data_IF_485196618668
#
_entry.id   IF_485196618668
#
_cell.length_a   1.000
_cell.length_b   1.000
_cell.length_c   1.000
_cell.angle_alpha   90.00
_cell.angle_beta   90.00
_cell.angle_gamma   90.00
#
_symmetry.space_group_name_H-M   'P 1'
#
loop_
_entity.id
_entity.type
_entity.pdbx_description
1 polymer ?
2 branched ?
3 non-polymer ?
4 non-polymer ?
5 non-polymer ?
6 water ?
#
# COMPACT_ATOMS: atom_id res chain seq x y z
N UNK A 2 -30.22 10.28 4.61
CA UNK A 2 -29.74 11.04 5.78
C UNK A 2 -28.80 10.23 6.68
N UNK A 3 -27.75 9.67 6.06
CA UNK A 3 -26.85 8.78 6.78
C UNK A 3 -25.81 9.55 7.60
N UNK A 4 -25.30 10.65 7.05
CA UNK A 4 -24.25 11.39 7.73
C UNK A 4 -24.54 12.87 7.84
N UNK A 5 -23.48 13.65 8.08
CA UNK A 5 -23.57 15.11 8.15
C UNK A 5 -22.61 15.67 7.13
N UNK A 6 -23.13 16.44 6.18
CA UNK A 6 -22.30 17.10 5.18
C UNK A 6 -21.81 18.44 5.69
N UNK A 7 -20.70 18.87 5.13
CA UNK A 7 -20.17 20.19 5.35
C UNK A 7 -19.16 20.51 4.27
N UNK A 8 -18.65 21.75 4.25
CA UNK A 8 -17.55 22.06 3.34
C UNK A 8 -16.30 21.30 3.75
N UNK A 9 -15.84 20.42 2.86
CA UNK A 9 -14.59 19.67 2.97
C UNK A 9 -14.68 18.44 3.87
N UNK A 10 -15.88 17.94 4.18
CA UNK A 10 -15.95 16.73 5.00
C UNK A 10 -17.31 16.06 4.85
N UNK A 11 -17.35 14.79 5.27
CA UNK A 11 -18.57 14.02 5.42
C UNK A 11 -18.41 13.18 6.67
N UNK A 12 -19.06 13.58 7.76
CA UNK A 12 -19.05 12.79 8.98
C UNK A 12 -20.09 11.69 8.87
N UNK A 13 -19.71 10.42 8.95
CA UNK A 13 -20.70 9.34 8.82
C UNK A 13 -21.56 9.18 10.05
N UNK A 14 -22.25 10.26 10.44
CA UNK A 14 -23.12 10.22 11.60
C UNK A 14 -24.23 11.24 11.42
N UNK A 15 -25.47 10.83 11.70
CA UNK A 15 -26.60 11.72 11.54
C UNK A 15 -26.55 12.85 12.57
N UNK A 16 -26.94 14.04 12.14
CA UNK A 16 -26.97 15.20 13.01
C UNK A 16 -28.37 15.53 13.51
N UNK A 17 -29.28 14.55 13.52
CA UNK A 17 -30.65 14.82 13.96
C UNK A 17 -30.68 15.16 15.44
N UNK A 18 -29.70 14.70 16.21
CA UNK A 18 -29.56 15.07 17.61
C UNK A 18 -28.71 16.32 17.83
N UNK A 19 -28.07 16.83 16.78
CA UNK A 19 -27.35 18.07 16.89
C UNK A 19 -25.96 17.99 17.50
N UNK A 20 -25.41 16.78 17.69
CA UNK A 20 -24.13 16.64 18.35
C UNK A 20 -22.94 16.63 17.39
N UNK A 21 -23.18 16.44 16.10
CA UNK A 21 -22.08 16.32 15.13
C UNK A 21 -21.32 17.64 15.04
N UNK A 22 -19.99 17.54 14.95
CA UNK A 22 -19.12 18.69 14.78
C UNK A 22 -18.19 18.45 13.60
N UNK A 23 -17.57 19.53 13.14
CA UNK A 23 -16.61 19.44 12.05
C UNK A 23 -15.41 18.59 12.47
N UNK A 24 -15.00 17.61 11.66
CA UNK A 24 -13.79 16.83 12.01
C UNK A 24 -12.52 17.64 12.00
N UNK A 25 -12.57 18.90 11.57
CA UNK A 25 -11.43 19.81 11.67
C UNK A 25 -11.45 20.66 12.94
N UNK A 26 -12.47 20.52 13.79
CA UNK A 26 -12.62 21.49 14.87
C UNK A 26 -12.86 20.86 16.25
N UNK A 27 -13.42 19.65 16.32
CA UNK A 27 -13.83 19.14 17.62
C UNK A 27 -13.82 17.63 17.58
N UNK A 28 -13.61 16.97 18.73
CA UNK A 28 -13.48 15.51 18.74
C UNK A 28 -14.77 14.80 18.32
N UNK A 29 -14.60 13.63 17.72
CA UNK A 29 -15.70 12.87 17.13
C UNK A 29 -16.11 11.69 18.01
N UNK A 30 -16.34 11.95 19.30
CA UNK A 30 -16.59 10.87 20.24
C UNK A 30 -18.00 10.29 20.14
N UNK A 31 -18.83 10.79 19.21
CA UNK A 31 -20.08 10.13 18.88
C UNK A 31 -19.89 9.05 17.83
N UNK A 32 -18.77 9.06 17.10
CA UNK A 32 -18.42 7.98 16.19
C UNK A 32 -17.86 6.78 16.94
N UNK A 33 -17.06 7.04 17.98
CA UNK A 33 -16.39 5.98 18.72
C UNK A 33 -16.05 6.50 20.10
N UNK A 34 -16.00 5.58 21.06
CA UNK A 34 -15.60 5.94 22.41
C UNK A 34 -14.15 6.44 22.42
N UNK A 35 -13.79 7.29 23.39
CA UNK A 35 -12.38 7.71 23.49
C UNK A 35 -11.38 6.56 23.57
N UNK A 36 -11.71 5.47 24.27
CA UNK A 36 -10.78 4.35 24.34
C UNK A 36 -10.58 3.69 22.97
N UNK A 37 -11.56 3.81 22.08
CA UNK A 37 -11.40 3.28 20.74
C UNK A 37 -10.52 4.18 19.88
N UNK A 38 -10.51 5.49 20.15
CA UNK A 38 -9.51 6.35 19.54
C UNK A 38 -8.12 6.03 20.08
N UNK A 39 -8.04 5.70 21.37
CA UNK A 39 -6.77 5.30 21.96
C UNK A 39 -6.26 4.02 21.31
N UNK A 40 -7.15 3.05 21.07
CA UNK A 40 -6.74 1.81 20.41
C UNK A 40 -6.31 2.07 18.98
N UNK A 41 -6.97 2.99 18.29
CA UNK A 41 -6.49 3.41 16.98
C UNK A 41 -5.07 3.99 17.08
N UNK A 42 -4.80 4.73 18.16
CA UNK A 42 -3.46 5.27 18.37
C UNK A 42 -2.46 4.17 18.70
N UNK A 43 -2.88 3.17 19.48
CA UNK A 43 -2.00 2.05 19.78
C UNK A 43 -1.67 1.26 18.52
N UNK A 44 -2.64 1.13 17.63
CA UNK A 44 -2.39 0.47 16.35
C UNK A 44 -1.38 1.25 15.52
N UNK A 45 -1.51 2.59 15.48
CA UNK A 45 -0.53 3.41 14.78
C UNK A 45 0.84 3.28 15.41
N UNK A 46 0.89 3.18 16.75
CA UNK A 46 2.16 3.03 17.44
C UNK A 46 2.84 1.71 17.07
N UNK A 47 2.06 0.62 17.01
CA UNK A 47 2.60 -0.67 16.59
C UNK A 47 3.19 -0.59 15.18
N UNK A 48 2.45 0.02 14.25
CA UNK A 48 2.92 0.13 12.87
C UNK A 48 4.18 0.99 12.77
N UNK A 49 4.27 2.06 13.56
CA UNK A 49 5.47 2.89 13.54
C UNK A 49 6.67 2.11 14.08
N UNK A 50 6.48 1.42 15.21
CA UNK A 50 7.60 0.76 15.88
C UNK A 50 8.14 -0.43 15.08
N UNK A 51 7.27 -1.13 14.34
CA UNK A 51 7.74 -2.20 13.46
C UNK A 51 8.07 -1.69 12.06
N UNK A 52 7.36 -0.67 11.59
CA UNK A 52 7.49 -0.25 10.21
C UNK A 52 8.69 0.63 9.91
N UNK A 53 9.06 1.52 10.84
CA UNK A 53 10.23 2.35 10.60
C UNK A 53 11.52 1.54 10.60
N UNK A 54 11.85 0.74 11.64
CA UNK A 54 13.16 0.07 11.63
C UNK A 54 13.35 -0.86 10.45
N UNK A 55 12.37 -1.71 10.15
CA UNK A 55 12.49 -2.65 9.04
C UNK A 55 12.75 -1.92 7.73
N UNK A 56 12.02 -0.84 7.47
CA UNK A 56 12.18 -0.15 6.20
C UNK A 56 13.42 0.74 6.19
N UNK A 57 13.76 1.36 7.33
CA UNK A 57 14.99 2.12 7.38
C UNK A 57 16.21 1.18 7.28
N UNK A 58 16.15 0.03 7.94
CA UNK A 58 17.27 -0.90 7.89
C UNK A 58 17.48 -1.44 6.48
N UNK A 59 16.41 -1.58 5.70
CA UNK A 59 16.57 -1.96 4.30
C UNK A 59 17.43 -0.93 3.57
N UNK A 60 17.19 0.35 3.82
CA UNK A 60 18.03 1.38 3.20
C UNK A 60 19.43 1.38 3.79
N UNK A 61 19.56 1.02 5.07
CA UNK A 61 20.86 1.15 5.73
C UNK A 61 21.82 0.05 5.29
N UNK A 62 21.34 -1.20 5.24
CA UNK A 62 22.23 -2.30 4.86
C UNK A 62 22.64 -2.19 3.41
N UNK A 63 21.81 -1.57 2.57
CA UNK A 63 22.20 -1.35 1.18
C UNK A 63 23.39 -0.41 1.09
N UNK A 64 23.56 0.46 2.08
CA UNK A 64 24.72 1.36 2.10
C UNK A 64 25.98 0.62 2.53
N UNK A 65 25.84 -0.43 3.33
CA UNK A 65 26.98 -1.12 3.93
C UNK A 65 27.36 -2.41 3.21
N UNK A 66 26.68 -2.79 2.13
CA UNK A 66 26.95 -4.05 1.45
C UNK A 66 26.87 -3.83 -0.05
N UNK A 67 28.01 -3.90 -0.75
CA UNK A 67 28.05 -3.59 -2.17
C UNK A 67 27.24 -4.59 -2.99
N UNK A 68 27.13 -5.83 -2.51
CA UNK A 68 26.44 -6.87 -3.27
C UNK A 68 24.96 -6.59 -3.44
N UNK A 69 24.35 -5.78 -2.56
CA UNK A 69 22.92 -5.50 -2.65
C UNK A 69 22.59 -4.47 -3.71
N UNK A 70 23.56 -3.63 -4.11
CA UNK A 70 23.29 -2.52 -5.03
C UNK A 70 23.25 -3.00 -6.49
N UNK A 71 22.34 -3.94 -6.75
CA UNK A 71 22.06 -4.45 -8.08
C UNK A 71 20.79 -3.79 -8.64
N UNK A 72 20.74 -3.58 -9.96
CA UNK A 72 19.55 -2.93 -10.55
C UNK A 72 18.24 -3.64 -10.22
N UNK A 73 18.25 -4.97 -10.15
CA UNK A 73 17.04 -5.71 -9.79
C UNK A 73 16.57 -5.41 -8.37
N UNK A 74 17.41 -4.79 -7.56
CA UNK A 74 17.07 -4.41 -6.19
C UNK A 74 16.65 -2.96 -6.06
N UNK A 75 16.84 -2.14 -7.10
CA UNK A 75 16.41 -0.74 -7.03
C UNK A 75 14.95 -0.63 -6.63
N UNK A 76 14.10 -1.45 -7.23
CA UNK A 76 12.66 -1.37 -6.96
C UNK A 76 12.35 -1.77 -5.53
N UNK A 77 13.18 -2.63 -4.92
CA UNK A 77 12.97 -3.00 -3.52
C UNK A 77 13.34 -1.86 -2.59
N UNK A 78 14.36 -1.07 -2.94
CA UNK A 78 14.64 0.14 -2.19
C UNK A 78 13.51 1.15 -2.35
N UNK A 79 12.94 1.23 -3.56
CA UNK A 79 11.77 2.08 -3.78
C UNK A 79 10.62 1.66 -2.88
N UNK A 80 10.44 0.34 -2.71
CA UNK A 80 9.42 -0.16 -1.79
C UNK A 80 9.67 0.33 -0.38
N UNK A 81 10.92 0.29 0.09
CA UNK A 81 11.22 0.68 1.47
C UNK A 81 10.98 2.17 1.70
N UNK A 82 11.22 3.00 0.69
CA UNK A 82 10.94 4.42 0.83
C UNK A 82 9.44 4.68 0.86
N UNK A 83 8.69 3.97 0.02
CA UNK A 83 7.23 4.12 0.01
C UNK A 83 6.63 3.81 1.37
N UNK A 84 7.10 2.73 2.01
CA UNK A 84 6.59 2.38 3.33
C UNK A 84 6.93 3.46 4.35
N UNK A 85 8.09 4.11 4.20
CA UNK A 85 8.43 5.22 5.08
C UNK A 85 7.53 6.43 4.83
N UNK A 86 7.08 6.63 3.59
CA UNK A 86 6.05 7.62 3.32
C UNK A 86 4.76 7.28 4.07
N UNK A 87 4.37 6.01 4.06
CA UNK A 87 3.19 5.59 4.81
C UNK A 87 3.40 5.75 6.31
N UNK A 88 4.61 5.45 6.79
CA UNK A 88 4.90 5.49 8.23
C UNK A 88 4.87 6.92 8.74
N UNK A 89 5.48 7.85 8.02
CA UNK A 89 5.61 9.22 8.50
C UNK A 89 4.50 10.13 7.99
N UNK A 90 4.10 9.97 6.73
CA UNK A 90 2.99 10.75 6.21
C UNK A 90 1.67 10.35 6.84
N UNK A 91 1.44 9.06 6.99
CA UNK A 91 0.17 8.55 7.49
C UNK A 91 0.15 8.18 8.95
N UNK A 92 0.95 7.18 9.33
CA UNK A 92 0.82 6.59 10.67
C UNK A 92 1.15 7.60 11.76
N UNK A 93 2.23 8.36 11.58
CA UNK A 93 2.66 9.32 12.60
C UNK A 93 1.62 10.42 12.78
N UNK A 94 1.15 11.00 11.68
CA UNK A 94 0.11 12.00 11.76
C UNK A 94 -1.14 11.44 12.43
N UNK A 95 -1.54 10.22 12.05
CA UNK A 95 -2.78 9.66 12.58
C UNK A 95 -2.67 9.36 14.07
N UNK A 96 -1.50 8.90 14.52
CA UNK A 96 -1.28 8.73 15.95
C UNK A 96 -1.51 10.04 16.70
N UNK A 97 -1.09 11.15 16.09
CA UNK A 97 -1.25 12.44 16.75
C UNK A 97 -2.69 12.91 16.72
N UNK A 98 -3.32 12.91 15.55
CA UNK A 98 -4.72 13.31 15.45
C UNK A 98 -5.62 12.40 16.27
N UNK A 99 -5.32 11.09 16.28
CA UNK A 99 -6.11 10.13 17.04
C UNK A 99 -6.28 10.57 18.50
N UNK A 100 -5.20 11.04 19.12
CA UNK A 100 -5.24 11.39 20.53
C UNK A 100 -5.96 12.71 20.79
N UNK A 101 -6.31 13.45 19.74
CA UNK A 101 -7.23 14.57 19.86
C UNK A 101 -8.67 14.18 19.51
N UNK A 102 -8.85 13.08 18.78
CA UNK A 102 -10.18 12.66 18.39
C UNK A 102 -10.72 13.37 17.17
N UNK A 103 -9.88 14.08 16.43
CA UNK A 103 -10.28 14.72 15.18
C UNK A 103 -9.02 15.20 14.46
N UNK A 104 -9.19 15.60 13.21
CA UNK A 104 -8.05 15.99 12.37
C UNK A 104 -7.72 17.46 12.65
N UNK A 105 -6.76 17.66 13.56
CA UNK A 105 -6.49 18.97 14.14
C UNK A 105 -5.70 19.86 13.19
N UNK A 106 -5.30 19.33 12.03
CA UNK A 106 -4.47 20.09 11.11
C UNK A 106 -5.27 20.82 10.04
N UNK A 107 -6.60 20.72 10.05
CA UNK A 107 -7.43 21.48 9.14
C UNK A 107 -7.45 20.91 7.74
N UNK A 108 -8.26 21.52 6.86
CA UNK A 108 -8.38 21.01 5.49
C UNK A 108 -7.09 21.04 4.70
N UNK A 109 -6.21 22.02 4.94
CA UNK A 109 -4.92 22.02 4.25
C UNK A 109 -4.06 20.85 4.68
N UNK A 110 -3.96 20.61 6.00
CA UNK A 110 -3.27 19.41 6.46
C UNK A 110 -3.92 18.15 5.96
N UNK A 111 -5.23 18.20 5.69
CA UNK A 111 -5.93 17.05 5.13
C UNK A 111 -5.41 16.72 3.74
N UNK A 112 -5.18 17.74 2.92
CA UNK A 112 -4.63 17.52 1.59
C UNK A 112 -3.19 17.04 1.64
N UNK A 113 -2.40 17.56 2.59
CA UNK A 113 -1.02 17.11 2.74
C UNK A 113 -0.98 15.67 3.24
N UNK A 114 -1.64 15.39 4.36
CA UNK A 114 -1.62 14.05 4.93
C UNK A 114 -2.23 13.04 3.96
N UNK A 115 -3.29 13.43 3.25
CA UNK A 115 -3.90 12.53 2.31
C UNK A 115 -3.03 12.26 1.10
N UNK A 116 -2.42 13.31 0.55
CA UNK A 116 -1.52 13.15 -0.59
C UNK A 116 -0.36 12.22 -0.26
N UNK A 117 0.34 12.49 0.84
CA UNK A 117 1.56 11.73 1.13
C UNK A 117 1.25 10.31 1.59
N UNK A 118 0.15 10.11 2.32
CA UNK A 118 -0.24 8.75 2.67
C UNK A 118 -0.68 7.96 1.45
N UNK A 119 -1.44 8.59 0.56
CA UNK A 119 -1.87 7.92 -0.67
C UNK A 119 -0.69 7.68 -1.60
N UNK A 120 0.21 8.66 -1.71
CA UNK A 120 1.40 8.49 -2.56
C UNK A 120 2.25 7.33 -2.07
N UNK A 121 2.40 7.19 -0.75
CA UNK A 121 3.20 6.09 -0.21
C UNK A 121 2.62 4.74 -0.56
N UNK A 122 1.33 4.57 -0.32
CA UNK A 122 0.69 3.30 -0.66
C UNK A 122 0.67 3.03 -2.15
N UNK A 123 0.63 4.09 -2.96
CA UNK A 123 0.63 3.93 -4.42
C UNK A 123 2.00 3.48 -4.92
N UNK A 124 3.07 4.14 -4.45
CA UNK A 124 4.42 3.74 -4.85
C UNK A 124 4.69 2.30 -4.46
N UNK A 125 4.22 1.89 -3.28
CA UNK A 125 4.41 0.50 -2.85
C UNK A 125 3.67 -0.47 -3.78
N UNK A 126 2.41 -0.16 -4.10
CA UNK A 126 1.62 -1.02 -4.96
C UNK A 126 2.30 -1.25 -6.31
N UNK A 127 2.76 -0.17 -6.94
CA UNK A 127 3.38 -0.29 -8.25
C UNK A 127 4.80 -0.84 -8.18
N UNK A 128 5.48 -0.71 -7.04
CA UNK A 128 6.75 -1.41 -6.88
C UNK A 128 6.55 -2.92 -6.94
N UNK A 129 5.49 -3.43 -6.29
CA UNK A 129 5.19 -4.86 -6.38
C UNK A 129 4.82 -5.24 -7.81
N UNK A 130 4.13 -4.36 -8.53
CA UNK A 130 3.79 -4.62 -9.93
C UNK A 130 5.02 -4.57 -10.81
N UNK A 131 5.87 -3.56 -10.61
CA UNK A 131 7.08 -3.43 -11.42
C UNK A 131 8.04 -4.58 -11.14
N UNK A 132 8.18 -4.96 -9.87
CA UNK A 132 9.04 -6.09 -9.54
C UNK A 132 8.57 -7.36 -10.23
N UNK A 133 7.25 -7.59 -10.25
CA UNK A 133 6.72 -8.76 -10.94
C UNK A 133 7.02 -8.70 -12.44
N UNK A 134 6.95 -7.52 -13.04
CA UNK A 134 7.23 -7.38 -14.46
C UNK A 134 8.71 -7.65 -14.73
N UNK A 135 9.59 -7.05 -13.92
CA UNK A 135 11.02 -7.23 -14.12
C UNK A 135 11.43 -8.69 -14.01
N UNK A 136 10.94 -9.37 -12.97
CA UNK A 136 11.26 -10.77 -12.79
C UNK A 136 10.71 -11.61 -13.95
N UNK A 137 9.49 -11.30 -14.40
CA UNK A 137 8.95 -12.00 -15.56
C UNK A 137 9.83 -11.80 -16.78
N UNK A 138 10.31 -10.58 -17.00
CA UNK A 138 11.14 -10.30 -18.16
C UNK A 138 12.47 -11.06 -18.07
N UNK A 139 13.06 -11.10 -16.87
CA UNK A 139 14.38 -11.72 -16.71
C UNK A 139 14.29 -13.23 -16.87
N UNK A 140 13.22 -13.84 -16.38
CA UNK A 140 13.10 -15.29 -16.39
C UNK A 140 12.45 -15.79 -17.68
N UNK A 141 11.26 -15.28 -18.00
CA UNK A 141 10.55 -15.78 -19.17
C UNK A 141 11.16 -15.30 -20.48
N UNK A 142 12.04 -14.30 -20.45
CA UNK A 142 12.71 -13.74 -21.62
C UNK A 142 11.74 -13.51 -22.78
N UNK A 143 10.76 -12.62 -22.63
CA UNK A 143 9.81 -12.38 -23.73
C UNK A 143 10.38 -11.55 -24.86
N UNK A 144 11.56 -10.96 -24.68
CA UNK A 144 12.21 -10.17 -25.72
C UNK A 144 13.48 -10.89 -26.17
N UNK A 145 13.64 -11.02 -27.49
CA UNK A 145 14.58 -12.00 -28.04
C UNK A 145 16.01 -11.76 -27.59
N UNK A 146 16.50 -10.53 -27.75
CA UNK A 146 17.85 -10.17 -27.35
C UNK A 146 17.76 -8.92 -26.47
N UNK A 147 17.60 -9.13 -25.17
CA UNK A 147 17.40 -8.07 -24.20
C UNK A 147 18.12 -8.41 -22.92
N UNK A 148 18.67 -7.39 -22.25
CA UNK A 148 19.35 -7.56 -20.98
C UNK A 148 18.92 -6.46 -20.03
N UNK A 149 18.37 -6.84 -18.88
CA UNK A 149 17.87 -5.88 -17.90
C UNK A 149 19.04 -5.21 -17.19
N UNK A 150 19.16 -3.89 -17.34
CA UNK A 150 20.28 -3.17 -16.78
C UNK A 150 19.89 -2.01 -15.87
N UNK A 151 20.87 -1.17 -15.54
CA UNK A 151 20.66 -0.08 -14.59
C UNK A 151 19.62 0.92 -15.12
N UNK A 152 19.67 1.24 -16.40
CA UNK A 152 18.74 2.22 -16.96
C UNK A 152 17.31 1.69 -16.96
N UNK A 153 17.14 0.38 -17.21
CA UNK A 153 15.80 -0.19 -17.19
C UNK A 153 15.21 -0.16 -15.78
N UNK A 154 16.03 -0.46 -14.76
CA UNK A 154 15.55 -0.43 -13.39
C UNK A 154 15.16 0.99 -12.98
N UNK A 155 15.83 1.99 -13.51
CA UNK A 155 15.50 3.38 -13.19
C UNK A 155 14.15 3.76 -13.80
N UNK A 156 13.93 3.38 -15.06
CA UNK A 156 12.61 3.52 -15.66
C UNK A 156 11.53 2.92 -14.77
N UNK A 157 11.77 1.70 -14.29
CA UNK A 157 10.78 1.03 -13.45
C UNK A 157 10.44 1.82 -12.20
N UNK A 158 11.45 2.40 -11.55
CA UNK A 158 11.20 3.23 -10.38
C UNK A 158 10.46 4.50 -10.75
N UNK A 159 10.93 5.17 -11.81
CA UNK A 159 10.23 6.36 -12.30
C UNK A 159 8.78 6.04 -12.67
N UNK A 160 8.55 4.84 -13.20
CA UNK A 160 7.19 4.46 -13.58
C UNK A 160 6.26 4.42 -12.38
N UNK A 161 6.75 3.90 -11.25
CA UNK A 161 5.91 3.86 -10.05
C UNK A 161 5.57 5.27 -9.58
N UNK A 162 6.50 6.21 -9.71
CA UNK A 162 6.24 7.58 -9.27
C UNK A 162 5.20 8.24 -10.16
N UNK A 163 5.26 7.99 -11.46
CA UNK A 163 4.27 8.55 -12.38
C UNK A 163 2.89 7.98 -12.07
N UNK A 164 2.81 6.67 -11.88
CA UNK A 164 1.52 6.05 -11.54
C UNK A 164 1.02 6.54 -10.19
N UNK A 165 1.92 6.73 -9.23
CA UNK A 165 1.51 7.20 -7.91
C UNK A 165 0.99 8.62 -7.97
N UNK A 166 1.69 9.50 -8.69
CA UNK A 166 1.20 10.86 -8.87
C UNK A 166 -0.12 10.88 -9.64
N UNK A 167 -0.27 9.95 -10.59
CA UNK A 167 -1.51 9.88 -11.37
C UNK A 167 -2.72 9.58 -10.49
N UNK A 168 -2.51 9.00 -9.31
CA UNK A 168 -3.59 8.76 -8.36
C UNK A 168 -3.67 9.83 -7.28
N UNK A 169 -2.53 10.23 -6.72
CA UNK A 169 -2.53 11.10 -5.53
C UNK A 169 -2.69 12.57 -5.87
N UNK A 170 -2.31 13.01 -7.07
CA UNK A 170 -2.31 14.42 -7.41
C UNK A 170 -3.66 14.98 -7.88
N UNK A 171 -4.44 14.27 -8.70
CA UNK A 171 -5.73 14.84 -9.19
C UNK A 171 -6.62 15.35 -8.07
N UNK A 172 -6.77 14.64 -6.94
CA UNK A 172 -7.62 15.18 -5.87
C UNK A 172 -7.17 16.52 -5.33
N UNK A 173 -5.92 16.94 -5.59
CA UNK A 173 -5.48 18.26 -5.20
C UNK A 173 -5.86 19.34 -6.21
N UNK A 174 -6.41 18.98 -7.37
CA UNK A 174 -6.67 19.96 -8.42
C UNK A 174 -8.05 19.77 -9.04
N UNK A 175 -8.94 19.06 -8.35
CA UNK A 175 -10.35 19.07 -8.70
C UNK A 175 -10.94 17.82 -9.29
N UNK A 176 -10.19 16.71 -9.36
CA UNK A 176 -10.76 15.42 -9.73
C UNK A 176 -10.77 14.57 -8.46
N UNK A 177 -11.97 14.33 -7.92
CA UNK A 177 -12.16 13.82 -6.56
C UNK A 177 -11.58 14.82 -5.56
N UNK A 178 -11.37 14.38 -4.32
CA UNK A 178 -10.92 15.28 -3.27
C UNK A 178 -10.46 14.46 -2.08
N UNK A 179 -9.62 15.07 -1.25
CA UNK A 179 -9.23 14.50 0.03
C UNK A 179 -10.17 15.02 1.12
N UNK A 180 -10.72 14.10 1.90
CA UNK A 180 -11.53 14.45 3.08
C UNK A 180 -11.16 13.50 4.20
N UNK A 181 -11.47 13.87 5.44
CA UNK A 181 -11.33 12.91 6.54
C UNK A 181 -12.21 11.68 6.31
N UNK A 182 -11.69 10.54 6.70
CA UNK A 182 -12.37 9.27 6.47
C UNK A 182 -12.45 8.47 7.76
N UNK A 183 -13.39 7.54 7.80
CA UNK A 183 -13.51 6.66 8.95
C UNK A 183 -13.80 7.43 10.21
N UNK A 184 -12.90 7.31 11.18
CA UNK A 184 -13.02 8.02 12.45
C UNK A 184 -12.56 9.47 12.35
N UNK A 185 -12.32 9.96 11.14
CA UNK A 185 -12.10 11.38 10.84
C UNK A 185 -10.74 11.88 11.32
N UNK A 186 -9.81 10.99 11.64
CA UNK A 186 -8.49 11.38 12.09
C UNK A 186 -7.44 11.33 11.01
N UNK A 187 -7.78 10.82 9.82
CA UNK A 187 -6.85 10.79 8.70
C UNK A 187 -7.64 10.98 7.42
N UNK A 188 -6.93 11.35 6.36
CA UNK A 188 -7.54 11.80 5.13
C UNK A 188 -7.19 10.89 3.96
N UNK A 189 -8.10 10.84 2.98
CA UNK A 189 -7.88 10.04 1.80
C UNK A 189 -8.86 10.40 0.71
N UNK A 190 -8.81 9.62 -0.38
CA UNK A 190 -9.71 9.82 -1.50
C UNK A 190 -11.15 9.68 -1.03
N UNK A 191 -12.04 10.45 -1.64
CA UNK A 191 -13.46 10.47 -1.27
C UNK A 191 -14.18 9.38 -2.07
N UNK A 192 -14.30 8.20 -1.47
CA UNK A 192 -15.16 7.14 -1.98
C UNK A 192 -16.50 7.11 -1.25
N UNK A 193 -16.84 8.18 -0.55
CA UNK A 193 -17.96 8.18 0.40
C UNK A 193 -19.10 9.08 0.00
N UNK A 194 -18.83 10.14 -0.77
CA UNK A 194 -19.84 11.05 -1.27
C UNK A 194 -19.67 11.22 -2.77
N UNK A 195 -20.78 11.33 -3.53
CA UNK A 195 -20.70 11.56 -4.98
C UNK A 195 -20.55 13.05 -5.33
N UNK A 196 -19.55 13.70 -4.73
CA UNK A 196 -19.33 15.13 -4.92
C UNK A 196 -19.26 15.47 -6.40
N UNK A 197 -20.39 15.86 -6.98
CA UNK A 197 -20.49 16.06 -8.42
C UNK A 197 -19.59 17.20 -8.91
N UNK A 198 -19.20 18.12 -8.02
CA UNK A 198 -18.35 19.24 -8.43
C UNK A 198 -16.96 18.76 -8.82
N UNK A 199 -16.48 17.67 -8.21
CA UNK A 199 -15.18 17.11 -8.51
C UNK A 199 -15.26 15.80 -9.27
N UNK A 200 -16.45 15.41 -9.74
CA UNK A 200 -16.66 14.19 -10.52
C UNK A 200 -16.08 12.97 -9.80
N UNK A 201 -16.59 12.74 -8.58
CA UNK A 201 -16.10 11.62 -7.79
C UNK A 201 -16.37 10.27 -8.44
N UNK A 202 -17.49 10.15 -9.15
CA UNK A 202 -17.87 8.85 -9.70
C UNK A 202 -16.85 8.36 -10.72
N UNK A 203 -16.44 9.24 -11.64
CA UNK A 203 -15.49 8.83 -12.67
C UNK A 203 -14.12 8.52 -12.09
N UNK A 204 -13.75 9.14 -10.97
CA UNK A 204 -12.46 8.84 -10.35
C UNK A 204 -12.49 7.48 -9.66
N UNK A 205 -13.63 7.12 -9.08
CA UNK A 205 -13.77 5.79 -8.47
C UNK A 205 -13.63 4.71 -9.53
N UNK A 206 -14.27 4.90 -10.68
CA UNK A 206 -14.15 3.96 -11.79
C UNK A 206 -12.70 3.90 -12.25
N UNK A 207 -12.06 5.06 -12.40
CA UNK A 207 -10.66 5.11 -12.82
C UNK A 207 -9.77 4.41 -11.79
N UNK A 208 -9.99 4.68 -10.50
CA UNK A 208 -9.24 3.97 -9.47
C UNK A 208 -9.50 2.48 -9.52
N UNK A 209 -10.75 2.09 -9.77
CA UNK A 209 -11.10 0.68 -9.73
C UNK A 209 -10.44 -0.08 -10.88
N UNK A 210 -10.38 0.53 -12.06
CA UNK A 210 -9.83 -0.17 -13.22
C UNK A 210 -8.32 -0.10 -13.22
N UNK A 211 -7.75 1.10 -13.09
CA UNK A 211 -6.32 1.28 -13.32
C UNK A 211 -5.52 0.96 -12.07
N UNK A 212 -6.01 1.34 -10.89
CA UNK A 212 -5.27 1.16 -9.65
C UNK A 212 -5.83 0.05 -8.78
N UNK A 213 -6.58 -0.89 -9.38
CA UNK A 213 -7.09 -2.03 -8.61
C UNK A 213 -7.16 -3.28 -9.47
N UNK A 214 -7.85 -3.21 -10.61
CA UNK A 214 -7.96 -4.37 -11.49
C UNK A 214 -6.63 -4.66 -12.17
N UNK A 215 -6.07 -3.66 -12.87
CA UNK A 215 -4.83 -3.86 -13.62
C UNK A 215 -3.69 -4.39 -12.74
N UNK A 216 -3.41 -3.83 -11.56
CA UNK A 216 -2.33 -4.41 -10.73
C UNK A 216 -2.51 -5.90 -10.47
N UNK A 217 -3.73 -6.36 -10.20
CA UNK A 217 -3.94 -7.79 -9.96
C UNK A 217 -3.65 -8.60 -11.22
N UNK A 218 -4.12 -8.13 -12.38
CA UNK A 218 -3.92 -8.86 -13.63
C UNK A 218 -2.43 -9.01 -13.93
N UNK A 219 -1.69 -7.91 -13.79
CA UNK A 219 -0.27 -7.92 -14.15
C UNK A 219 0.51 -8.84 -13.21
N UNK A 220 0.24 -8.76 -11.91
CA UNK A 220 0.95 -9.58 -10.94
C UNK A 220 0.68 -11.06 -11.21
N UNK A 221 -0.59 -11.40 -11.44
CA UNK A 221 -0.94 -12.80 -11.68
C UNK A 221 -0.35 -13.31 -13.00
N UNK A 222 -0.41 -12.50 -14.05
CA UNK A 222 0.13 -12.91 -15.34
C UNK A 222 1.63 -13.16 -15.25
N UNK A 223 2.38 -12.15 -14.80
CA UNK A 223 3.83 -12.24 -14.78
C UNK A 223 4.30 -13.42 -13.94
N UNK A 224 3.72 -13.59 -12.75
CA UNK A 224 4.17 -14.67 -11.87
C UNK A 224 3.68 -16.03 -12.37
N UNK A 225 2.51 -16.11 -12.98
CA UNK A 225 2.08 -17.37 -13.55
C UNK A 225 2.98 -17.82 -14.69
N UNK A 226 3.29 -16.90 -15.60
CA UNK A 226 4.24 -17.21 -16.67
C UNK A 226 5.60 -17.61 -16.11
N UNK A 227 6.04 -16.91 -15.07
CA UNK A 227 7.33 -17.21 -14.45
C UNK A 227 7.34 -18.63 -13.89
N UNK A 228 6.33 -18.98 -13.09
CA UNK A 228 6.26 -20.31 -12.52
C UNK A 228 6.14 -21.36 -13.62
N UNK A 229 5.41 -21.04 -14.69
CA UNK A 229 5.32 -21.96 -15.81
C UNK A 229 6.69 -22.17 -16.47
N UNK A 230 7.38 -21.07 -16.77
CA UNK A 230 8.70 -21.17 -17.40
C UNK A 230 9.67 -21.96 -16.52
N UNK A 231 9.65 -21.71 -15.21
CA UNK A 231 10.59 -22.39 -14.31
C UNK A 231 10.26 -23.87 -14.21
N UNK A 232 8.96 -24.21 -14.11
CA UNK A 232 8.59 -25.63 -14.05
C UNK A 232 8.86 -26.34 -15.37
N UNK A 233 8.80 -25.61 -16.48
CA UNK A 233 9.15 -26.18 -17.78
C UNK A 233 10.63 -26.52 -17.82
N UNK A 234 11.48 -25.59 -17.41
CA UNK A 234 12.93 -25.82 -17.48
C UNK A 234 13.35 -26.93 -16.54
N UNK A 235 12.78 -26.96 -15.33
CA UNK A 235 13.15 -28.01 -14.38
C UNK A 235 12.71 -29.38 -14.89
N UNK A 236 11.59 -29.46 -15.59
CA UNK A 236 11.11 -30.73 -16.12
C UNK A 236 12.09 -31.34 -17.11
N UNK A 237 12.88 -30.50 -17.78
CA UNK A 237 13.89 -30.96 -18.73
C UNK A 237 15.24 -31.26 -18.08
N UNK A 238 15.35 -31.11 -16.76
CA UNK A 238 16.59 -31.35 -16.03
C UNK A 238 16.31 -32.04 -14.70
N UNK A 239 15.48 -33.08 -14.73
CA UNK A 239 15.12 -33.74 -13.48
C UNK A 239 16.28 -34.52 -12.87
N UNK A 240 17.39 -34.68 -13.59
CA UNK A 240 18.58 -35.29 -13.02
C UNK A 240 19.28 -34.38 -12.03
N UNK A 241 18.90 -33.11 -11.96
CA UNK A 241 19.56 -32.14 -11.10
C UNK A 241 18.71 -31.91 -9.85
N UNK A 242 19.19 -32.37 -8.69
CA UNK A 242 18.45 -32.22 -7.45
C UNK A 242 18.35 -30.75 -7.03
N UNK A 243 19.37 -29.95 -7.33
CA UNK A 243 19.32 -28.54 -6.96
C UNK A 243 18.35 -27.77 -7.86
N UNK A 244 18.32 -28.12 -9.16
CA UNK A 244 17.33 -27.51 -10.05
C UNK A 244 15.92 -27.75 -9.54
N UNK A 245 15.65 -28.95 -9.02
CA UNK A 245 14.31 -29.24 -8.49
C UNK A 245 14.07 -28.49 -7.18
N UNK A 246 15.09 -28.37 -6.34
CA UNK A 246 14.96 -27.56 -5.13
C UNK A 246 14.71 -26.10 -5.47
N UNK A 247 15.43 -25.58 -6.47
CA UNK A 247 15.23 -24.19 -6.87
C UNK A 247 13.83 -23.97 -7.43
N UNK A 248 13.33 -24.91 -8.24
CA UNK A 248 11.97 -24.80 -8.75
C UNK A 248 10.97 -24.77 -7.60
N UNK A 249 11.16 -25.65 -6.61
CA UNK A 249 10.22 -25.73 -5.49
C UNK A 249 10.18 -24.42 -4.70
N UNK A 250 11.34 -23.80 -4.47
CA UNK A 250 11.36 -22.60 -3.66
C UNK A 250 10.87 -21.37 -4.42
N UNK A 251 11.12 -21.31 -5.72
CA UNK A 251 10.57 -20.22 -6.53
C UNK A 251 9.05 -20.27 -6.51
N UNK A 252 8.50 -21.47 -6.69
CA UNK A 252 7.04 -21.64 -6.62
C UNK A 252 6.52 -21.25 -5.25
N UNK A 253 7.18 -21.74 -4.19
CA UNK A 253 6.74 -21.43 -2.83
C UNK A 253 6.77 -19.93 -2.57
N UNK A 254 7.75 -19.23 -3.11
CA UNK A 254 7.83 -17.78 -2.90
C UNK A 254 6.77 -17.05 -3.72
N UNK A 255 6.53 -17.48 -4.96
CA UNK A 255 5.50 -16.84 -5.77
C UNK A 255 4.15 -16.98 -5.09
N UNK A 256 3.86 -18.18 -4.56
CA UNK A 256 2.60 -18.39 -3.85
C UNK A 256 2.48 -17.42 -2.68
N UNK A 257 3.55 -17.30 -1.89
CA UNK A 257 3.53 -16.42 -0.72
C UNK A 257 3.26 -14.98 -1.16
N UNK A 258 3.94 -14.52 -2.21
CA UNK A 258 3.74 -13.15 -2.67
C UNK A 258 2.30 -12.93 -3.15
N UNK A 259 1.77 -13.90 -3.90
CA UNK A 259 0.43 -13.72 -4.46
C UNK A 259 -0.63 -13.84 -3.37
N UNK A 260 -0.42 -14.73 -2.40
CA UNK A 260 -1.32 -14.80 -1.26
C UNK A 260 -1.26 -13.52 -0.46
N UNK A 261 -0.05 -12.96 -0.27
CA UNK A 261 0.09 -11.71 0.45
C UNK A 261 -0.65 -10.58 -0.26
N UNK A 262 -0.55 -10.52 -1.59
CA UNK A 262 -1.26 -9.50 -2.34
C UNK A 262 -2.77 -9.68 -2.23
N UNK A 263 -3.25 -10.92 -2.32
CA UNK A 263 -4.68 -11.18 -2.26
C UNK A 263 -5.25 -10.82 -0.89
N UNK A 264 -4.47 -11.06 0.17
CA UNK A 264 -4.92 -10.72 1.51
C UNK A 264 -5.17 -9.22 1.64
N UNK A 265 -4.41 -8.41 0.91
CA UNK A 265 -4.63 -6.96 0.93
C UNK A 265 -5.68 -6.52 -0.09
N UNK A 266 -5.81 -7.25 -1.19
CA UNK A 266 -6.65 -6.87 -2.32
C UNK A 266 -8.12 -7.28 -2.15
N UNK A 267 -8.36 -8.50 -1.67
CA UNK A 267 -9.73 -9.01 -1.58
C UNK A 267 -10.65 -8.22 -0.65
N UNK A 268 -10.22 -7.73 0.52
CA UNK A 268 -11.16 -6.95 1.35
C UNK A 268 -11.79 -5.77 0.64
N UNK A 269 -11.03 -5.04 -0.18
CA UNK A 269 -11.64 -4.00 -0.99
C UNK A 269 -12.70 -4.57 -1.91
N UNK A 270 -12.34 -5.64 -2.64
CA UNK A 270 -13.30 -6.29 -3.53
C UNK A 270 -14.54 -6.75 -2.77
N UNK A 271 -14.33 -7.36 -1.60
CA UNK A 271 -15.45 -7.77 -0.76
C UNK A 271 -16.33 -6.62 -0.33
N UNK A 272 -15.73 -5.59 0.25
CA UNK A 272 -16.49 -4.43 0.70
C UNK A 272 -17.20 -3.76 -0.48
N UNK A 273 -16.49 -3.59 -1.59
CA UNK A 273 -17.10 -2.95 -2.76
C UNK A 273 -18.22 -3.80 -3.33
N UNK A 274 -18.02 -5.12 -3.42
CA UNK A 274 -19.09 -5.99 -3.88
C UNK A 274 -20.28 -5.95 -2.91
N UNK A 275 -20.01 -5.87 -1.61
CA UNK A 275 -21.09 -5.73 -0.65
C UNK A 275 -21.80 -4.39 -0.81
N UNK A 276 -21.06 -3.35 -1.22
CA UNK A 276 -21.69 -2.05 -1.42
C UNK A 276 -22.41 -1.98 -2.76
N UNK A 277 -21.95 -2.73 -3.76
CA UNK A 277 -22.64 -2.73 -5.05
C UNK A 277 -24.01 -3.39 -4.92
N UNK A 278 -24.04 -4.64 -4.47
CA UNK A 278 -25.27 -5.16 -3.88
C UNK A 278 -25.57 -4.36 -2.62
N UNK A 279 -26.75 -4.57 -2.04
CA UNK A 279 -27.14 -3.88 -0.81
C UNK A 279 -26.89 -2.37 -0.91
N UNK A 280 -27.19 -1.79 -2.07
CA UNK A 280 -26.95 -0.38 -2.33
C UNK A 280 -27.94 0.50 -1.55
N UNK A 281 -28.48 -0.01 -0.45
CA UNK A 281 -29.55 0.68 0.23
C UNK A 281 -29.20 1.31 1.57
N UNK A 282 -28.30 0.68 2.33
CA UNK A 282 -28.11 1.06 3.73
C UNK A 282 -27.00 2.07 3.89
N UNK A 283 -26.90 2.60 5.11
CA UNK A 283 -25.77 3.45 5.50
C UNK A 283 -24.61 2.58 5.96
N UNK A 284 -23.40 3.05 5.69
CA UNK A 284 -22.18 2.35 6.06
C UNK A 284 -21.50 3.11 7.18
N UNK A 285 -21.19 2.40 8.28
CA UNK A 285 -20.50 2.99 9.39
C UNK A 285 -19.12 3.50 8.99
N UNK A 286 -18.51 4.32 9.83
CA UNK A 286 -17.14 4.77 9.54
C UNK A 286 -16.16 3.63 9.42
N UNK A 287 -16.42 2.51 10.10
CA UNK A 287 -15.48 1.40 10.07
C UNK A 287 -15.61 0.59 8.78
N UNK A 288 -16.82 0.44 8.25
CA UNK A 288 -17.08 -0.61 7.25
C UNK A 288 -16.32 -0.37 5.95
N UNK A 289 -16.60 0.74 5.28
CA UNK A 289 -15.88 1.03 4.03
C UNK A 289 -14.41 1.31 4.26
N UNK A 290 -13.96 1.34 5.51
CA UNK A 290 -12.57 1.60 5.84
C UNK A 290 -11.89 0.41 6.49
N UNK A 291 -12.58 -0.73 6.64
CA UNK A 291 -11.91 -1.94 7.12
C UNK A 291 -10.79 -2.36 6.18
N UNK A 292 -10.97 -2.42 4.85
CA UNK A 292 -9.83 -2.78 4.00
C UNK A 292 -8.63 -1.87 4.18
N UNK A 293 -8.84 -0.55 4.25
CA UNK A 293 -7.71 0.37 4.47
C UNK A 293 -7.10 0.16 5.85
N UNK A 294 -7.94 -0.10 6.86
CA UNK A 294 -7.44 -0.36 8.20
C UNK A 294 -6.42 -1.48 8.20
N UNK A 295 -6.74 -2.60 7.56
CA UNK A 295 -5.83 -3.74 7.57
C UNK A 295 -4.74 -3.62 6.50
N UNK A 296 -4.98 -2.87 5.43
CA UNK A 296 -3.96 -2.67 4.41
C UNK A 296 -2.78 -1.86 4.91
N UNK A 297 -2.90 -1.19 6.06
CA UNK A 297 -1.77 -0.45 6.61
C UNK A 297 -0.64 -1.38 7.02
N UNK A 298 -0.97 -2.59 7.49
CA UNK A 298 0.07 -3.52 7.93
C UNK A 298 0.97 -3.99 6.80
N UNK A 299 0.61 -3.72 5.56
CA UNK A 299 1.51 -4.04 4.45
C UNK A 299 2.84 -3.30 4.56
N UNK A 300 2.87 -2.16 5.27
CA UNK A 300 4.13 -1.46 5.51
C UNK A 300 5.09 -2.30 6.33
N UNK A 301 4.59 -3.33 7.03
CA UNK A 301 5.44 -4.22 7.82
C UNK A 301 5.67 -5.54 7.10
N UNK A 302 4.62 -6.18 6.59
CA UNK A 302 4.77 -7.52 6.06
C UNK A 302 5.32 -7.57 4.64
N UNK A 303 5.18 -6.48 3.86
CA UNK A 303 5.80 -6.48 2.53
C UNK A 303 7.32 -6.49 2.60
N UNK A 304 7.99 -5.62 3.37
CA UNK A 304 9.45 -5.76 3.47
C UNK A 304 9.88 -7.08 4.11
N UNK A 305 9.06 -7.68 4.96
CA UNK A 305 9.39 -8.98 5.52
C UNK A 305 9.38 -10.05 4.43
N UNK A 306 8.44 -9.97 3.50
CA UNK A 306 8.33 -11.00 2.47
C UNK A 306 9.35 -10.78 1.36
N UNK A 307 9.50 -9.53 0.90
CA UNK A 307 10.34 -9.23 -0.26
C UNK A 307 11.80 -8.95 0.09
N UNK A 308 12.12 -8.70 1.36
CA UNK A 308 13.47 -8.31 1.72
C UNK A 308 14.04 -9.24 2.77
N UNK A 309 13.33 -9.39 3.90
CA UNK A 309 13.80 -10.26 4.96
C UNK A 309 13.85 -11.72 4.54
N UNK A 310 13.08 -12.12 3.54
CA UNK A 310 13.15 -13.47 2.99
C UNK A 310 14.03 -13.56 1.75
N UNK A 311 14.57 -12.44 1.30
CA UNK A 311 15.60 -12.45 0.27
C UNK A 311 16.91 -12.92 0.90
N UNK A 312 17.52 -13.95 0.31
CA UNK A 312 18.68 -14.60 0.93
C UNK A 312 19.82 -13.63 1.17
N UNK A 313 20.04 -12.70 0.24
CA UNK A 313 21.14 -11.75 0.37
C UNK A 313 20.86 -10.73 1.47
N UNK A 314 19.72 -10.03 1.37
CA UNK A 314 19.38 -8.99 2.34
C UNK A 314 19.46 -9.53 3.77
N UNK A 315 19.00 -10.76 3.98
CA UNK A 315 18.93 -11.31 5.33
C UNK A 315 20.32 -11.40 5.96
N UNK A 316 21.28 -12.00 5.23
CA UNK A 316 22.62 -12.15 5.78
C UNK A 316 23.29 -10.80 6.02
N UNK A 317 23.05 -9.84 5.13
CA UNK A 317 23.64 -8.51 5.31
C UNK A 317 23.07 -7.79 6.52
N UNK A 318 21.77 -7.96 6.78
CA UNK A 318 21.17 -7.35 7.96
C UNK A 318 21.66 -8.02 9.23
N UNK A 319 21.86 -9.34 9.20
CA UNK A 319 22.42 -10.05 10.34
C UNK A 319 23.82 -9.54 10.64
N UNK A 320 24.65 -9.42 9.59
CA UNK A 320 25.99 -8.90 9.77
C UNK A 320 25.97 -7.46 10.28
N UNK A 321 25.03 -6.65 9.79
CA UNK A 321 24.94 -5.26 10.21
C UNK A 321 24.43 -5.15 11.64
N UNK A 322 23.43 -5.94 11.99
CA UNK A 322 22.87 -5.92 13.34
C UNK A 322 23.85 -6.51 14.35
N UNK A 323 24.74 -7.37 13.87
CA UNK A 323 25.71 -7.99 14.73
C UNK A 323 27.07 -7.28 14.79
N UNK A 324 27.00 -5.97 14.55
CA UNK A 324 28.17 -5.09 14.67
C UNK A 324 29.33 -5.48 13.76
N UNK A 325 29.06 -6.36 12.79
CA UNK A 325 30.04 -6.79 11.82
C UNK A 325 30.29 -8.29 11.82
N UNK A 326 30.08 -8.95 12.97
CA UNK A 326 30.35 -10.37 13.09
C UNK A 326 29.12 -11.18 12.66
N UNK A 327 29.33 -12.48 12.51
CA UNK A 327 28.26 -13.42 12.10
C UNK A 327 27.59 -12.95 10.81
#
# INVERSE_FOLDING_TARGET
XMCGTEGPNFYVPFSNKTGVVRSPFEAPQYYLAEPWQFSMLAAYMFLLIMLGFPINFLTLYVTVQHKKLRTPLNYILLNLAVADLFMVFGGFTTTLYTSLHGYFVFGPTGCNLEGFFATLGGEIALWSLVVLAIERYVVVCKPMSNFRFGENHAIMGVAFTWVMALACAAPPLVGWSRYIPEGMQCSCGIDYYTPHEETNNESFVIYMFVVHFIIPLIVIFFCYGQLVFTVKEAAAQQQESATTQKAEKEVTRMVIIMVIAFLICWLPYAGVAFYIFTHQGSCFGPIFMTIPAFFAKTSAVYNPVIYIMMNKQFRNCMVTTLCCGKNPLGDDEASTTVSKTETSQVAPA
#
